data_IF_009446363164
#
_entry.id   IF_009446363164
#
_cell.length_a   1.000
_cell.length_b   1.000
_cell.length_c   1.000
_cell.angle_alpha   90.00
_cell.angle_beta   90.00
_cell.angle_gamma   90.00
#
_symmetry.space_group_name_H-M   'P 1'
#
loop_
_entity.id
_entity.type
_entity.pdbx_description
1 polymer ?
#
# COMPACT_ATOMS: atom_id res chain seq x y z
N UNK A 1 -77.71 -7.67 35.26
CA UNK A 1 -77.62 -7.92 36.58
C UNK A 1 -75.89 -8.44 37.00
N UNK A 2 -75.00 -7.97 37.76
CA UNK A 2 -73.42 -8.32 37.81
C UNK A 2 -72.44 -9.01 37.46
N UNK A 3 -71.36 -7.81 37.25
CA UNK A 3 -70.56 -7.31 38.22
C UNK A 3 -69.39 -8.69 38.88
N UNK A 4 -68.44 -9.53 39.32
CA UNK A 4 -67.10 -8.90 39.36
C UNK A 4 -65.85 -9.58 38.82
N UNK A 5 -64.87 -8.46 38.28
CA UNK A 5 -63.52 -8.70 38.69
C UNK A 5 -62.70 -8.28 40.09
N UNK A 6 -61.93 -9.16 40.65
CA UNK A 6 -60.43 -9.52 40.10
C UNK A 6 -60.30 -10.65 40.70
N UNK A 7 -58.61 -10.95 40.07
CA UNK A 7 -57.57 -11.17 40.90
C UNK A 7 -56.51 -10.92 39.99
N UNK A 8 -55.74 -9.95 39.31
CA UNK A 8 -54.46 -9.21 40.15
C UNK A 8 -53.01 -10.36 40.30
N UNK A 9 -52.71 -10.50 39.09
CA UNK A 9 -50.86 -10.14 39.58
C UNK A 9 -50.06 -9.35 38.55
N UNK A 10 -49.36 -8.55 39.53
CA UNK A 10 -48.39 -7.56 38.91
C UNK A 10 -47.13 -7.97 39.36
N UNK A 11 -46.45 -8.20 37.97
CA UNK A 11 -45.26 -7.95 38.11
C UNK A 11 -44.61 -6.33 37.89
N UNK A 12 -43.47 -6.26 37.63
CA UNK A 12 -42.92 -4.62 37.85
C UNK A 12 -42.47 -4.10 36.23
N UNK A 13 -42.70 -2.43 36.29
CA UNK A 13 -42.41 -1.62 35.05
C UNK A 13 -40.46 -2.13 35.42
N UNK A 14 -40.25 -2.33 34.51
CA UNK A 14 -38.74 -1.92 33.93
C UNK A 14 -39.11 -0.90 32.83
N UNK A 15 -38.63 0.07 32.93
CA UNK A 15 -38.31 1.28 31.86
C UNK A 15 -36.91 0.93 31.38
N UNK A 16 -36.26 0.82 30.90
CA UNK A 16 -35.04 0.73 30.27
C UNK A 16 -35.34 1.82 29.24
N UNK A 17 -35.42 2.95 29.29
CA UNK A 17 -34.92 3.99 28.32
C UNK A 17 -33.03 4.11 28.86
N UNK A 18 -32.51 2.81 27.60
CA UNK A 18 -31.01 3.35 27.29
C UNK A 18 -31.04 3.28 25.70
N UNK A 19 -31.54 4.57 25.18
CA UNK A 19 -30.72 5.28 24.06
C UNK A 19 -28.92 4.95 23.45
N UNK A 20 -28.82 3.24 23.14
CA UNK A 20 -27.98 3.64 22.47
C UNK A 20 -28.85 3.30 21.03
N UNK A 21 -28.87 4.45 20.59
CA UNK A 21 -28.16 4.54 19.14
C UNK A 21 -26.90 3.74 18.95
N UNK A 22 -26.33 2.80 19.06
CA UNK A 22 -25.36 2.28 18.05
C UNK A 22 -25.58 3.28 16.79
N UNK A 23 -24.71 4.20 16.41
CA UNK A 23 -24.85 4.84 15.49
C UNK A 23 -23.88 3.95 14.44
N UNK A 24 -25.02 3.53 13.28
CA UNK A 24 -24.09 2.99 12.40
C UNK A 24 -22.69 3.30 12.11
N UNK A 25 -21.84 2.02 12.83
CA UNK A 25 -20.58 1.96 12.27
C UNK A 25 -20.76 2.74 10.55
N UNK A 26 -20.24 3.64 10.40
CA UNK A 26 -20.15 4.46 9.27
C UNK A 26 -20.37 3.74 8.21
N UNK A 27 -21.32 3.49 7.43
CA UNK A 27 -21.29 3.04 5.71
C UNK A 27 -20.26 3.97 4.91
N UNK A 28 -19.68 4.74 5.66
CA UNK A 28 -18.66 5.69 4.60
C UNK A 28 -17.62 4.51 4.06
N UNK A 29 -17.32 3.87 2.58
CA UNK A 29 -16.49 3.90 1.70
C UNK A 29 -14.87 4.63 2.49
N UNK A 30 -14.04 4.19 3.46
CA UNK A 30 -12.99 4.19 3.67
C UNK A 30 -11.64 4.51 2.28
N UNK A 31 -12.24 3.97 1.38
CA UNK A 31 -11.24 4.24 0.44
C UNK A 31 -11.69 5.30 -1.07
N UNK A 32 -11.61 6.51 0.09
CA UNK A 32 -12.17 7.69 -1.17
C UNK A 32 -11.19 8.36 -1.99
N UNK A 33 -10.13 8.25 -1.97
CA UNK A 33 -9.15 9.00 -2.93
C UNK A 33 -9.22 8.75 -4.03
N UNK A 34 -8.99 9.29 -4.70
CA UNK A 34 -9.20 9.27 -6.65
C UNK A 34 -8.12 10.56 -7.15
N UNK A 35 -7.45 11.11 -6.51
CA UNK A 35 -6.58 12.19 -7.32
C UNK A 35 -4.96 12.03 -6.14
N UNK A 36 -3.75 12.60 -7.11
CA UNK A 36 -2.94 13.05 -6.45
C UNK A 36 -2.60 14.78 -6.52
N UNK A 37 -2.76 15.30 -5.58
CA UNK A 37 -2.10 16.50 -5.37
C UNK A 37 -0.88 17.04 -5.04
N UNK A 38 0.16 17.55 -5.13
CA UNK A 38 1.52 18.47 -4.80
C UNK A 38 1.51 19.35 -4.26
N UNK A 39 2.22 19.86 -3.37
CA UNK A 39 2.28 21.22 -2.82
C UNK A 39 3.34 21.98 -3.72
N UNK A 40 2.46 21.95 -4.57
CA UNK A 40 3.98 23.06 -5.57
C UNK A 40 3.61 24.17 -6.13
N UNK A 41 3.79 24.70 -7.42
CA UNK A 41 3.67 25.53 -8.35
C UNK A 41 2.90 26.94 -7.61
N UNK A 42 2.07 27.90 -8.09
CA UNK A 42 1.53 29.04 -7.47
C UNK A 42 0.96 28.62 -6.71
N UNK A 43 0.52 27.75 -6.12
CA UNK A 43 -0.17 27.33 -4.80
C UNK A 43 0.02 27.19 -3.93
N UNK A 44 0.92 26.70 -4.01
CA UNK A 44 1.52 25.86 -2.86
C UNK A 44 3.15 27.37 -2.77
N UNK A 45 3.22 27.67 -3.68
CA UNK A 45 4.10 28.91 -3.12
C UNK A 45 3.40 30.44 -2.56
N UNK A 46 2.20 30.66 -3.09
CA UNK A 46 1.68 31.97 -2.55
C UNK A 46 1.62 31.90 -0.94
N UNK A 47 1.41 30.79 -0.68
CA UNK A 47 0.81 30.48 1.01
C UNK A 47 2.07 29.61 1.69
N UNK A 48 3.34 29.85 1.11
CA UNK A 48 4.23 29.73 1.90
C UNK A 48 4.71 28.27 2.88
N UNK A 49 3.98 27.49 2.36
CA UNK A 49 3.65 26.18 2.97
C UNK A 49 5.01 25.37 2.97
N UNK A 50 5.83 24.99 4.62
CA UNK A 50 7.01 24.41 4.90
C UNK A 50 6.68 23.26 3.74
N UNK A 51 6.41 22.51 3.17
CA UNK A 51 5.93 21.52 2.80
C UNK A 51 6.29 21.31 0.94
N UNK A 52 6.47 22.77 0.50
CA UNK A 52 6.67 23.17 -0.59
C UNK A 52 7.84 22.41 -1.90
N UNK A 53 7.58 21.62 -3.16
CA UNK A 53 8.14 21.11 -3.98
C UNK A 53 8.55 22.08 -4.70
N UNK A 54 9.68 22.22 -4.96
CA UNK A 54 10.27 23.25 -6.00
C UNK A 54 10.38 22.37 -7.11
N UNK A 55 10.31 23.43 -8.10
CA UNK A 55 10.11 22.46 -9.93
C UNK A 55 10.71 21.09 -10.12
N UNK A 56 12.13 21.19 -9.24
CA UNK A 56 12.57 19.71 -9.70
C UNK A 56 12.29 18.87 -9.02
N UNK A 57 11.85 18.88 -7.61
CA UNK A 57 11.30 17.83 -6.70
C UNK A 57 10.57 17.42 -7.12
N UNK A 58 8.93 18.27 -7.96
CA UNK A 58 8.33 18.26 -8.58
C UNK A 58 8.17 17.17 -9.78
N UNK A 59 9.33 17.40 -10.74
CA UNK A 59 9.45 16.72 -11.58
C UNK A 59 9.83 15.07 -11.22
N UNK A 60 10.25 14.91 -10.14
CA UNK A 60 10.75 13.97 -9.58
C UNK A 60 9.03 12.85 -9.02
N UNK A 61 8.95 13.63 -8.22
CA UNK A 61 7.25 13.12 -7.62
C UNK A 61 6.81 12.69 -8.92
N UNK A 62 6.49 13.47 -9.78
CA UNK A 62 5.44 13.17 -10.91
C UNK A 62 6.00 12.10 -12.09
N UNK A 63 7.51 11.61 -11.79
CA UNK A 63 7.79 10.62 -12.79
C UNK A 63 7.68 8.88 -11.24
N UNK A 64 7.88 9.62 -10.54
CA UNK A 64 7.42 8.73 -9.08
C UNK A 64 6.30 8.17 -9.16
N UNK A 65 4.86 9.05 -9.66
CA UNK A 65 3.48 8.20 -9.37
C UNK A 65 3.74 7.85 -10.75
N UNK A 66 4.30 8.05 -11.89
CA UNK A 66 4.13 7.40 -13.28
C UNK A 66 4.63 5.52 -13.05
N UNK A 67 6.04 5.74 -12.34
CA UNK A 67 6.21 4.33 -11.75
C UNK A 67 5.35 3.75 -10.94
N UNK A 68 4.99 4.50 -9.87
CA UNK A 68 4.08 3.97 -9.06
C UNK A 68 2.68 3.38 -9.66
N UNK A 69 2.28 4.12 -10.88
CA UNK A 69 0.91 3.14 -10.90
C UNK A 69 1.35 2.46 -12.20
N UNK A 70 2.63 2.20 -13.19
CA UNK A 70 3.19 0.99 -13.18
C UNK A 70 3.26 -0.36 -12.70
N UNK A 71 3.50 -0.48 -11.45
CA UNK A 71 3.69 -1.43 -10.60
C UNK A 71 2.39 -1.90 -9.96
N UNK A 72 2.00 -1.00 -9.63
CA UNK A 72 0.15 -1.17 -9.10
C UNK A 72 -0.54 -1.99 -10.34
N UNK A 73 -0.47 -1.02 -11.68
CA UNK A 73 -0.79 -2.05 -13.10
C UNK A 73 -0.22 -3.81 -12.74
N UNK A 74 0.63 -3.66 -12.50
CA UNK A 74 1.84 -5.20 -12.43
C UNK A 74 1.27 -5.97 -11.68
N UNK A 75 1.05 -5.62 -10.17
CA UNK A 75 0.04 -6.72 -9.34
C UNK A 75 -1.63 -6.73 -9.31
N UNK A 76 -2.29 -5.78 -10.17
CA UNK A 76 -3.44 -5.52 -10.56
C UNK A 76 -3.53 -6.46 -11.70
N UNK A 77 -3.01 -6.61 -12.50
CA UNK A 77 -3.43 -7.42 -13.96
C UNK A 77 -2.71 -9.04 -13.85
N UNK A 78 -1.85 -8.70 -12.64
CA UNK A 78 -1.50 -10.30 -12.13
C UNK A 78 -2.12 -11.08 -11.26
N UNK A 79 -3.11 -10.27 -10.18
CA UNK A 79 -3.98 -11.07 -9.47
C UNK A 79 -5.64 -11.11 -10.25
N UNK A 80 -5.26 -10.59 -11.80
CA UNK A 80 -6.34 -10.58 -12.73
C UNK A 80 -6.60 -12.10 -13.08
N UNK A 81 -5.50 -12.61 -13.60
CA UNK A 81 -5.84 -13.88 -14.16
C UNK A 81 -6.10 -14.88 -13.38
N UNK A 82 -6.43 -16.06 -14.32
CA UNK A 82 -7.30 -16.90 -13.18
C UNK A 82 -5.53 -17.89 -13.06
N UNK A 83 -6.36 -18.39 -11.67
CA UNK A 83 -5.18 -19.21 -10.14
C UNK A 83 -4.24 -18.28 -10.17
N UNK A 84 -3.93 -17.36 -10.29
CA UNK A 84 -3.16 -16.29 -9.96
C UNK A 84 -2.44 -16.54 -8.24
N UNK A 85 -3.87 -16.64 -7.18
CA UNK A 85 -3.49 -17.12 -5.86
C UNK A 85 -2.36 -18.41 -5.50
N UNK A 86 -2.46 -19.41 -6.47
CA UNK A 86 -1.96 -20.52 -6.90
C UNK A 86 -0.33 -20.68 -7.10
N UNK A 87 0.05 -19.21 -7.46
CA UNK A 87 1.61 -18.87 -8.05
C UNK A 87 2.17 -18.72 -7.19
N UNK A 88 3.66 -19.25 -7.69
CA UNK A 88 4.92 -18.57 -6.78
C UNK A 88 5.22 -17.65 -6.07
N UNK A 89 4.43 -16.47 -7.06
CA UNK A 89 4.71 -14.66 -6.33
C UNK A 89 3.67 -14.79 -5.27
N UNK A 90 2.44 -15.55 -5.94
CA UNK A 90 1.43 -15.10 -4.94
C UNK A 90 1.34 -15.73 -3.75
N UNK A 91 2.09 -17.17 -3.01
CA UNK A 91 2.39 -18.20 -2.10
C UNK A 91 3.94 -17.35 -0.86
N UNK A 92 4.63 -17.00 -2.34
CA UNK A 92 5.94 -16.45 -1.68
C UNK A 92 5.53 -14.82 -0.67
N UNK A 93 4.87 -14.32 -1.51
CA UNK A 93 5.09 -12.96 -0.66
C UNK A 93 3.54 -12.80 0.47
N UNK A 94 2.31 -13.51 -0.72
CA UNK A 94 1.56 -13.54 0.87
C UNK A 94 1.22 -14.73 1.65
N UNK A 95 1.98 -15.54 1.17
CA UNK A 95 1.70 -16.84 1.70
C UNK A 95 0.59 -17.69 1.48
N UNK A 96 0.31 -19.31 1.89
CA UNK A 96 -0.73 -20.33 1.22
C UNK A 96 -2.26 -19.81 1.99
N UNK A 97 -2.07 -19.20 2.82
CA UNK A 97 -3.33 -19.09 3.91
C UNK A 97 -4.30 -17.71 3.38
N UNK A 98 -3.89 -16.99 2.59
CA UNK A 98 -4.20 -15.75 1.84
C UNK A 98 -4.76 -15.82 0.68
N UNK A 99 -4.63 -17.38 0.29
CA UNK A 99 -5.40 -17.66 -1.45
C UNK A 99 -6.54 -16.70 -1.95
N UNK A 100 -7.74 -17.02 -0.72
CA UNK A 100 -8.59 -16.59 -1.15
C UNK A 100 -9.17 -15.01 -1.15
N UNK A 101 -7.77 -14.57 -0.41
CA UNK A 101 -8.12 -12.89 -0.14
C UNK A 101 -7.16 -12.57 -1.29
N UNK A 102 -7.05 -12.85 -2.54
CA UNK A 102 -6.43 -12.54 -4.11
C UNK A 102 -7.01 -11.51 -4.51
N UNK A 103 -8.20 -11.87 -4.81
CA UNK A 103 -9.34 -11.04 -5.25
C UNK A 103 -9.74 -9.74 -4.59
N UNK A 104 -9.91 -9.83 -3.15
CA UNK A 104 -9.61 -8.79 -2.31
C UNK A 104 -8.41 -8.07 -1.97
N UNK A 105 -7.41 -8.33 -2.72
CA UNK A 105 -5.75 -7.66 -1.79
C UNK A 105 -6.06 -7.15 -3.66
N UNK A 106 -6.49 -7.57 -4.50
CA UNK A 106 -6.53 -6.99 -6.40
C UNK A 106 -7.65 -5.78 -6.22
N UNK A 107 -8.71 -5.88 -5.44
CA UNK A 107 -9.52 -4.81 -5.73
C UNK A 107 -9.70 -3.84 -4.78
N UNK A 108 -9.16 -3.76 -3.57
CA UNK A 108 -8.85 -3.04 -2.16
C UNK A 108 -7.67 -2.23 -1.94
N UNK A 109 -6.47 -3.14 -2.56
CA UNK A 109 -5.06 -2.22 -2.93
C UNK A 109 -4.70 -1.99 -4.14
N UNK A 110 -4.26 -2.79 -4.78
CA UNK A 110 -3.69 -2.59 -6.27
C UNK A 110 -4.54 -1.62 -7.35
N UNK A 111 -5.99 -1.81 -7.54
CA UNK A 111 -7.15 -1.18 -8.05
C UNK A 111 -7.33 0.18 -7.66
N UNK A 112 -7.24 0.17 -6.11
CA UNK A 112 -7.59 2.15 -6.01
C UNK A 112 -6.46 2.47 -6.06
N UNK A 113 -5.20 2.01 -5.62
CA UNK A 113 -3.44 2.72 -6.21
C UNK A 113 -3.86 3.14 -7.74
N UNK A 114 -3.81 2.10 -8.45
CA UNK A 114 -3.84 2.36 -10.02
C UNK A 114 -4.96 3.50 -10.51
N UNK A 115 -6.09 3.61 -9.76
CA UNK A 115 -7.04 4.43 -10.26
C UNK A 115 -6.73 5.87 -9.75
N UNK A 116 -5.93 6.20 -8.74
CA UNK A 116 -5.45 7.22 -8.60
C UNK A 116 -4.72 8.15 -9.93
N UNK A 117 -4.42 7.32 -10.84
CA UNK A 117 -3.47 7.37 -12.20
C UNK A 117 -1.99 7.94 -12.39
N UNK A 118 -1.48 7.74 -13.13
CA UNK A 118 0.28 8.08 -13.71
C UNK A 118 0.25 9.57 -13.31
N UNK A 119 -0.19 10.27 -12.89
CA UNK A 119 -0.12 11.59 -13.51
C UNK A 119 -0.71 12.80 -11.68
N UNK A 120 0.26 13.67 -11.05
CA UNK A 120 -0.55 14.44 -10.26
C UNK A 120 -1.54 15.64 -10.88
N UNK A 121 -2.68 15.28 -10.38
CA UNK A 121 -4.33 16.45 -11.13
C UNK A 121 -4.18 17.92 -11.12
N UNK A 122 -3.22 18.18 -9.45
CA UNK A 122 -3.19 18.95 -9.16
C UNK A 122 -2.24 19.72 -8.10
N UNK A 123 -2.07 21.26 -8.69
CA UNK A 123 -1.14 21.82 -7.65
C UNK A 123 -2.35 22.17 -5.87
N UNK A 124 -1.32 21.91 -4.58
CA UNK A 124 -2.16 22.26 -3.93
C UNK A 124 -1.56 23.06 -2.53
N UNK A 125 -1.70 23.59 -2.02
CA UNK A 125 -1.35 24.43 -0.49
C UNK A 125 -0.98 24.15 0.28
N UNK A 126 -1.08 23.43 0.93
CA UNK A 126 -1.32 22.33 2.56
C UNK A 126 -0.74 21.15 2.82
N UNK A 127 -0.09 20.35 3.33
CA UNK A 127 0.10 19.15 3.64
C UNK A 127 -0.89 18.63 4.47
N UNK A 128 -2.51 18.17 4.36
CA UNK A 128 -3.38 18.11 4.57
C UNK A 128 -4.39 17.06 3.94
N UNK A 129 -5.42 16.78 4.65
CA UNK A 129 -6.65 15.67 3.69
C UNK A 129 -7.31 16.48 3.16
N UNK A 130 -7.32 16.57 2.01
CA UNK A 130 -7.97 17.03 0.71
C UNK A 130 -9.36 15.91 0.75
N UNK A 131 -10.32 16.36 0.25
CA UNK A 131 -11.55 15.45 -0.11
C UNK A 131 -10.97 14.84 -1.64
N UNK A 132 -11.07 13.74 -1.78
CA UNK A 132 -10.71 12.62 -2.93
C UNK A 132 -9.42 13.07 -3.43
N UNK A 133 -8.51 13.42 -2.08
CA UNK A 133 -7.11 14.04 -2.84
C UNK A 133 -6.09 13.28 -1.67
N UNK A 134 -5.15 12.55 -2.30
CA UNK A 134 -4.19 12.25 -1.68
C UNK A 134 -3.32 13.23 -1.87
N UNK A 135 -2.35 14.19 -0.71
CA UNK A 135 -1.57 15.09 -0.88
C UNK A 135 0.09 14.77 -0.59
N UNK A 136 1.14 15.36 -1.43
CA UNK A 136 2.48 14.55 -1.68
C UNK A 136 3.01 16.39 -1.40
N UNK A 137 3.71 16.40 -0.01
CA UNK A 137 4.80 17.31 0.06
C UNK A 137 6.30 16.92 0.13
N UNK A 138 7.03 17.87 0.13
CA UNK A 138 8.67 17.74 0.42
C UNK A 138 9.09 18.32 1.59
N UNK A 139 9.72 17.05 2.06
CA UNK A 139 10.22 17.86 3.76
C UNK A 139 11.70 18.64 3.70
N UNK A 140 11.84 19.06 4.53
CA UNK A 140 13.43 19.44 4.98
C UNK A 140 13.53 18.13 6.34
N UNK A 141 14.72 18.06 7.05
CA UNK A 141 15.46 17.86 8.08
C UNK A 141 15.39 18.15 9.10
N UNK A 142 14.32 19.64 8.97
CA UNK A 142 14.10 20.57 10.06
C UNK A 142 12.58 20.47 10.26
N UNK A 143 11.70 20.37 9.08
CA UNK A 143 10.29 20.39 9.21
C UNK A 143 9.65 19.13 9.27
N UNK A 144 10.63 18.24 9.08
CA UNK A 144 10.01 16.57 9.12
C UNK A 144 11.30 15.45 10.04
N UNK A 145 11.50 15.69 11.27
CA UNK A 145 13.35 14.91 11.58
C UNK A 145 12.67 13.59 11.52
N UNK A 146 11.67 12.81 11.40
CA UNK A 146 11.90 11.41 10.71
C UNK A 146 12.52 10.96 9.30
N UNK A 147 13.06 11.96 8.55
CA UNK A 147 13.23 12.17 7.32
C UNK A 147 15.22 12.14 7.55
N UNK A 148 15.72 12.56 9.09
CA UNK A 148 16.83 12.27 9.13
C UNK A 148 17.12 10.64 9.25
N UNK A 149 16.22 9.71 9.12
CA UNK A 149 16.74 8.24 8.98
C UNK A 149 16.97 7.76 8.12
N UNK A 150 17.06 8.03 7.13
CA UNK A 150 17.49 8.07 5.61
C UNK A 150 16.01 6.95 5.03
N UNK A 151 14.85 7.71 5.40
CA UNK A 151 13.45 7.47 4.77
C UNK A 151 13.64 7.96 3.66
N UNK A 152 13.03 7.15 2.65
CA UNK A 152 13.10 8.15 0.74
C UNK A 152 11.55 8.75 0.85
N UNK A 153 10.46 8.30 1.52
CA UNK A 153 9.02 9.13 1.88
C UNK A 153 8.49 8.08 2.82
N UNK A 154 7.36 9.15 3.81
CA UNK A 154 6.86 8.68 4.73
C UNK A 154 5.32 9.12 4.39
N UNK A 155 4.41 7.99 5.17
CA UNK A 155 2.84 8.13 4.86
C UNK A 155 2.08 8.70 5.94
N UNK A 156 1.45 9.66 6.17
CA UNK A 156 0.54 10.06 7.37
C UNK A 156 -0.78 9.30 7.40
N UNK A 157 -1.22 8.10 7.86
CA UNK A 157 -2.14 7.18 7.70
C UNK A 157 -3.47 8.22 7.66
N UNK A 158 -3.71 8.52 8.76
CA UNK A 158 -4.86 9.42 8.91
C UNK A 158 -5.30 10.84 8.27
N UNK A 159 -4.36 10.79 7.70
CA UNK A 159 -4.07 12.13 7.25
C UNK A 159 -4.49 12.47 5.34
N UNK A 160 -4.19 10.83 5.14
CA UNK A 160 -3.97 10.22 3.53
C UNK A 160 -3.40 11.40 2.56
N UNK A 161 -1.52 11.70 3.43
CA UNK A 161 -0.87 12.76 2.78
C UNK A 161 0.30 11.83 2.48
N UNK A 162 1.21 11.99 2.13
CA UNK A 162 2.68 11.55 2.18
C UNK A 162 4.33 12.93 1.89
N UNK A 163 5.14 12.73 2.91
CA UNK A 163 5.56 13.34 2.59
C UNK A 163 7.14 13.00 2.14
N UNK A 164 7.78 13.76 0.68
CA UNK A 164 8.85 12.92 0.77
C UNK A 164 10.71 13.84 1.13
N UNK A 165 11.54 13.09 1.21
CA UNK A 165 12.75 12.91 2.24
C UNK A 165 13.45 13.23 1.61
N UNK A 166 14.90 14.65 1.99
CA UNK A 166 15.43 15.04 0.91
C UNK A 166 16.19 13.96 0.55
N UNK A 167 16.76 13.18 0.86
CA UNK A 167 17.39 11.98 0.04
C UNK A 167 17.00 11.35 -1.20
N UNK A 168 15.60 11.11 -1.54
CA UNK A 168 14.93 11.25 -2.34
C UNK A 168 15.24 12.21 -3.71
N UNK A 169 16.14 13.31 -3.78
CA UNK A 169 15.92 14.00 -4.39
C UNK A 169 17.88 14.21 -4.66
N UNK A 170 18.43 13.52 -3.13
CA UNK A 170 20.28 13.82 -3.75
C UNK A 170 20.35 12.76 -5.22
N UNK A 171 21.33 13.07 -5.40
CA UNK A 171 22.39 12.24 -6.68
C UNK A 171 21.50 12.73 -7.84
N UNK A 172 20.85 13.82 -7.95
CA UNK A 172 20.52 14.16 -9.33
C UNK A 172 18.97 13.80 -8.98
N UNK A 173 18.48 13.37 -8.56
CA UNK A 173 16.67 12.76 -8.43
C UNK A 173 17.06 11.31 -9.11
N UNK A 174 18.36 10.59 -8.83
CA UNK A 174 18.71 8.87 -9.35
C UNK A 174 17.34 8.51 -9.03
N UNK A 175 16.78 8.25 -7.53
CA UNK A 175 16.20 7.19 -7.74
C UNK A 175 14.47 7.35 -8.11
N UNK A 176 14.12 8.70 -8.93
CA UNK A 176 12.97 8.63 -9.49
C UNK A 176 13.22 8.63 -11.36
N UNK A 177 14.51 8.18 -11.73
CA UNK A 177 14.75 7.86 -13.26
C UNK A 177 14.26 7.00 -13.79
N UNK A 178 13.66 7.27 -15.00
CA UNK A 178 13.45 5.71 -15.96
C UNK A 178 14.78 4.69 -15.63
N UNK A 179 15.93 5.22 -15.73
CA UNK A 179 17.13 4.36 -15.72
C UNK A 179 17.39 4.06 -14.36
N UNK A 180 16.91 4.23 -13.38
CA UNK A 180 16.99 3.62 -12.11
C UNK A 180 15.81 2.76 -11.78
N UNK A 181 14.75 2.85 -12.25
CA UNK A 181 13.86 2.31 -12.45
C UNK A 181 13.81 0.40 -13.13
N UNK A 182 14.46 0.88 -14.16
CA UNK A 182 14.43 -0.43 -15.24
C UNK A 182 16.21 -1.06 -14.62
N UNK A 183 16.91 -0.14 -14.18
CA UNK A 183 18.34 -0.77 -13.43
C UNK A 183 17.77 -1.76 -12.34
N UNK A 184 17.03 -1.30 -11.44
CA UNK A 184 16.31 -2.12 -10.46
C UNK A 184 15.57 -3.21 -10.38
N UNK A 185 14.67 -3.25 -11.13
CA UNK A 185 14.01 -4.09 -12.14
C UNK A 185 15.30 -5.43 -12.44
N UNK A 186 16.39 -4.82 -13.20
CA UNK A 186 17.13 -5.50 -13.72
C UNK A 186 17.78 -6.76 -12.77
N UNK A 187 18.44 -5.52 -11.73
CA UNK A 187 19.22 -5.95 -10.16
C UNK A 187 18.04 -7.21 -10.04
N UNK A 188 17.02 -6.95 -9.72
CA UNK A 188 16.14 -8.11 -8.70
C UNK A 188 16.15 -9.37 -10.33
N UNK A 189 16.04 -9.17 -11.27
CA UNK A 189 15.67 -10.26 -11.83
C UNK A 189 17.03 -11.18 -12.41
N UNK A 190 18.31 -10.30 -11.71
CA UNK A 190 19.22 -11.50 -12.44
C UNK A 190 20.28 -11.91 -10.62
N UNK A 191 19.98 -10.70 -9.78
CA UNK A 191 20.62 -11.19 -8.47
C UNK A 191 19.53 -11.08 -7.31
N UNK A 192 18.16 -10.90 -7.55
CA UNK A 192 17.06 -11.02 -6.28
C UNK A 192 17.39 -9.52 -5.50
N UNK A 193 18.36 -8.87 -5.80
CA UNK A 193 18.70 -7.46 -5.02
C UNK A 193 17.76 -6.43 -5.21
N UNK A 194 16.93 -5.83 -4.36
CA UNK A 194 16.38 -4.81 -4.34
C UNK A 194 17.06 -3.70 -3.87
N UNK A 195 16.79 -2.32 -4.75
CA UNK A 195 17.60 -1.32 -4.98
C UNK A 195 15.82 -0.43 -5.03
N UNK A 196 16.04 0.44 -4.22
CA UNK A 196 14.60 0.99 -3.81
C UNK A 196 14.73 2.49 -4.84
N UNK A 197 13.65 2.34 -5.07
CA UNK A 197 13.44 3.28 -6.68
C UNK A 197 11.97 4.14 -5.88
N UNK A 198 12.27 5.28 -6.55
CA UNK A 198 11.07 6.38 -6.11
C UNK A 198 9.26 5.86 -5.97
N UNK A 199 9.04 4.87 -7.40
CA UNK A 199 8.04 4.57 -7.81
C UNK A 199 7.63 3.23 -6.80
N UNK A 200 8.73 2.24 -6.21
CA UNK A 200 8.80 1.10 -5.29
C UNK A 200 8.11 1.39 -3.87
N UNK A 201 9.14 2.83 -4.16
CA UNK A 201 8.27 3.74 -2.51
C UNK A 201 7.38 4.07 -2.22
N UNK A 202 6.77 4.74 -3.25
CA UNK A 202 5.46 5.27 -2.90
C UNK A 202 4.44 4.45 -3.54
N UNK A 203 4.38 3.31 -4.04
CA UNK A 203 4.03 2.44 -4.01
C UNK A 203 3.83 1.82 -2.64
N UNK A 204 4.61 1.48 -1.72
CA UNK A 204 4.43 1.14 -0.87
C UNK A 204 3.75 2.41 0.38
N UNK A 205 4.02 3.79 0.18
CA UNK A 205 3.46 5.00 1.33
C UNK A 205 1.96 4.71 0.95
N UNK A 206 1.49 4.40 -0.16
CA UNK A 206 -0.03 4.60 -0.59
C UNK A 206 -0.59 3.32 0.02
N UNK A 207 -0.02 2.30 0.45
CA UNK A 207 -0.79 1.05 1.15
C UNK A 207 -0.56 1.42 2.50
N UNK A 208 -0.23 2.65 3.16
CA UNK A 208 -0.62 2.76 4.53
C UNK A 208 -1.67 4.04 4.67
N UNK A 209 -2.35 4.23 3.36
CA UNK A 209 -3.18 5.50 3.50
C UNK A 209 -4.65 4.88 3.49
N UNK A 210 -5.39 4.96 4.59
CA UNK A 210 -6.80 4.47 4.66
C UNK A 210 -7.73 4.67 3.54
N UNK A 211 -7.51 6.49 3.33
CA UNK A 211 -8.26 7.05 2.32
C UNK A 211 -7.78 6.31 0.91
N UNK A 212 -7.08 5.57 0.62
CA UNK A 212 -6.65 4.80 -0.84
C UNK A 212 -6.63 3.21 -0.33
N UNK A 213 -6.91 2.73 0.62
CA UNK A 213 -6.71 0.71 0.84
C UNK A 213 -7.26 0.53 1.74
N UNK A 214 -8.27 1.57 2.46
CA UNK A 214 -9.01 1.31 3.68
C UNK A 214 -9.89 0.28 3.92
N UNK A 215 -10.74 -0.30 2.34
CA UNK A 215 -11.64 -0.86 2.35
C UNK A 215 -11.00 -2.97 2.13
N UNK A 216 -9.90 -2.87 2.43
CA UNK A 216 -9.70 -4.09 2.33
C UNK A 216 -9.44 -4.82 3.62
N UNK A 217 -10.72 -5.67 3.95
CA UNK A 217 -11.47 -6.13 5.03
C UNK A 217 -10.86 -6.83 6.04
N UNK A 218 -9.17 -7.26 5.59
CA UNK A 218 -8.57 -7.73 6.56
C UNK A 218 -7.31 -7.08 7.31
N UNK A 219 -7.52 -5.78 6.75
CA UNK A 219 -6.78 -5.27 7.95
C UNK A 219 -6.79 -5.24 9.37
N UNK A 220 -5.51 -5.33 9.80
CA UNK A 220 -5.21 -5.23 11.13
C UNK A 220 -5.63 -4.01 11.82
N UNK A 221 -5.19 -2.69 11.23
CA UNK A 221 -5.03 -1.75 11.40
C UNK A 221 -5.75 -0.31 10.55
N UNK A 222 -6.61 -1.22 9.43
CA UNK A 222 -7.35 -0.38 8.49
C UNK A 222 -6.05 0.50 7.02
N UNK A 223 -5.09 0.03 7.81
CA UNK A 223 -4.19 0.02 6.71
C UNK A 223 -3.21 -0.89 6.53
N UNK A 224 -1.83 -1.34 5.96
CA UNK A 224 -0.86 -1.51 5.98
C UNK A 224 0.43 -1.15 7.30
N UNK A 225 0.71 -1.80 7.43
CA UNK A 225 2.06 -1.37 8.32
C UNK A 225 3.19 -1.84 7.87
N UNK A 226 4.18 -1.41 9.10
CA UNK A 226 5.75 -1.37 8.49
C UNK A 226 6.32 -3.09 9.54
N UNK A 227 6.25 -4.27 8.87
CA UNK A 227 7.06 -5.49 9.90
C UNK A 227 8.86 -5.07 9.84
N UNK A 228 8.89 -5.37 8.35
CA UNK A 228 10.27 -5.37 7.54
C UNK A 228 10.16 -4.69 6.53
N UNK A 229 11.67 -4.55 6.14
CA UNK A 229 12.10 -4.12 5.31
C UNK A 229 12.88 -4.68 3.79
N UNK A 230 13.25 -5.62 4.13
CA UNK A 230 14.18 -6.50 3.78
C UNK A 230 13.49 -7.35 2.91
N UNK A 231 13.94 -7.94 1.62
CA UNK A 231 12.77 -9.18 0.81
C UNK A 231 13.09 -10.40 1.79
N UNK A 232 14.16 -10.64 1.95
CA UNK A 232 14.44 -12.17 2.92
C UNK A 232 13.59 -12.12 4.06
N UNK A 233 13.27 -11.02 4.80
CA UNK A 233 12.73 -11.45 5.92
C UNK A 233 11.54 -11.31 5.69
N UNK A 234 10.90 -10.43 4.81
CA UNK A 234 9.43 -10.19 4.25
C UNK A 234 8.87 -11.15 3.52
N UNK A 235 9.59 -11.99 2.81
CA UNK A 235 8.76 -13.57 2.64
C UNK A 235 8.58 -14.29 3.29
N UNK A 236 9.61 -14.49 5.08
CA UNK A 236 9.56 -15.22 5.76
C UNK A 236 8.32 -14.36 6.79
N UNK A 237 7.41 -13.41 6.87
CA UNK A 237 6.67 -13.42 7.94
C UNK A 237 5.89 -14.54 7.88
N UNK A 238 5.10 -14.80 8.86
CA UNK A 238 3.69 -15.29 8.82
C UNK A 238 2.69 -14.49 7.77
N UNK A 239 1.37 -15.93 7.61
CA UNK A 239 0.78 -15.17 6.31
C UNK A 239 -0.09 -13.90 6.76
N UNK A 240 -0.53 -13.89 8.21
CA UNK A 240 -1.06 -12.66 9.02
C UNK A 240 -0.14 -11.12 8.63
N UNK A 241 0.80 -11.47 8.96
CA UNK A 241 1.83 -10.29 8.78
C UNK A 241 1.94 -9.86 7.26
N UNK A 242 2.37 -10.61 6.25
CA UNK A 242 2.53 -10.73 4.83
C UNK A 242 1.67 -10.06 4.41
N UNK A 243 0.30 -10.29 4.35
CA UNK A 243 -0.62 -9.49 4.07
C UNK A 243 -1.02 -8.06 4.76
N UNK A 244 -0.79 -8.07 6.04
CA UNK A 244 -0.54 -6.74 6.68
C UNK A 244 0.79 -6.26 6.62
N UNK A 245 1.65 -6.06 5.66
CA UNK A 245 3.38 -5.65 5.66
C UNK A 245 2.86 -4.64 3.72
N UNK A 246 3.43 -3.19 4.29
CA UNK A 246 3.47 -2.40 3.20
C UNK A 246 4.45 -2.96 1.85
N UNK A 247 5.67 -3.64 2.36
CA UNK A 247 6.74 -3.78 1.72
C UNK A 247 6.28 -5.01 0.69
N UNK A 248 5.51 -6.22 1.66
CA UNK A 248 5.75 -7.42 0.67
C UNK A 248 4.53 -6.89 -0.74
N UNK A 249 3.63 -5.62 -0.71
CA UNK A 249 2.83 -5.48 -2.22
C UNK A 249 3.31 -4.72 -2.77
N UNK A 250 4.34 -4.00 -2.67
CA UNK A 250 5.47 -3.51 -3.16
C UNK A 250 6.33 -4.60 -4.01
N UNK A 251 7.13 -5.41 -2.62
CA UNK A 251 8.16 -6.59 -3.26
C UNK A 251 7.10 -7.41 -4.29
N UNK A 252 5.89 -7.84 -3.90
CA UNK A 252 5.28 -8.58 -4.94
C UNK A 252 4.97 -7.87 -6.43
N UNK A 253 4.38 -6.74 -6.70
CA UNK A 253 4.40 -5.74 -7.74
C UNK A 253 5.51 -6.19 -8.56
N UNK A 254 6.44 -5.59 -7.87
CA UNK A 254 7.88 -5.69 -8.42
C UNK A 254 8.50 -7.04 -8.54
N UNK A 255 8.09 -7.84 -8.61
CA UNK A 255 8.09 -9.10 -8.86
C UNK A 255 7.85 -9.80 -9.95
N UNK A 256 6.34 -9.53 -10.29
CA UNK A 256 5.71 -9.69 -10.98
C UNK A 256 6.25 -9.20 -12.78
N UNK A 257 6.70 -7.27 -11.88
CA UNK A 257 6.99 -6.93 -13.35
C UNK A 257 8.33 -7.18 -13.82
N UNK A 258 9.02 -7.53 -12.94
CA UNK A 258 10.54 -7.93 -13.35
C UNK A 258 10.83 -9.42 -13.52
N UNK A 259 10.55 -10.49 -12.89
CA UNK A 259 10.60 -11.34 -12.99
C UNK A 259 9.36 -12.59 -13.71
N UNK A 260 7.98 -11.80 -14.52
CA UNK A 260 7.21 -13.07 -15.16
C UNK A 260 7.07 -14.22 -15.10
N UNK A 261 7.96 -14.76 -15.61
CA UNK A 261 8.34 -16.26 -16.03
C UNK A 261 8.23 -17.13 -15.08
N UNK A 262 8.92 -16.65 -13.75
CA UNK A 262 8.65 -17.24 -12.32
C UNK A 262 7.98 -16.87 -11.41
N UNK A 263 7.43 -15.97 -11.50
CA UNK A 263 6.35 -15.43 -10.80
C UNK A 263 5.08 -16.03 -11.00
N UNK A 264 4.60 -16.04 -12.05
CA UNK A 264 3.72 -17.46 -12.78
C UNK A 264 3.65 -18.79 -12.56
N UNK A 265 4.43 -19.09 -12.02
CA UNK A 265 4.82 -20.39 -11.74
C UNK A 265 3.75 -21.00 -10.89
N UNK A 266 3.07 -22.26 -11.12
CA UNK A 266 2.35 -22.98 -10.24
C UNK A 266 2.61 -23.77 -9.48
N UNK A 267 2.68 -23.56 -8.07
CA UNK A 267 2.60 -24.39 -7.01
C UNK A 267 1.74 -25.42 -6.48
N UNK A 268 2.50 -26.69 -6.30
CA UNK A 268 1.46 -28.14 -6.06
C UNK A 268 0.85 -27.44 -4.85
N UNK A 269 -0.47 -27.45 -4.88
CA UNK A 269 -0.95 -27.29 -3.13
C UNK A 269 -1.34 -28.17 -2.29
N UNK A 270 -0.90 -29.98 -3.10
CA UNK A 270 -0.83 -30.94 -2.33
C UNK A 270 0.42 -31.01 -1.50
N UNK A 271 1.55 -30.05 -2.04
CA UNK A 271 2.82 -30.26 -1.46
C UNK A 271 2.80 -30.33 0.29
N UNK A 272 3.71 -30.43 0.78
CA UNK A 272 4.12 -30.48 2.13
C UNK A 272 4.17 -29.49 2.80
N UNK A 273 4.82 -29.14 1.57
CA UNK A 273 6.00 -27.15 1.47
C UNK A 273 5.83 -26.19 0.55
N UNK A 274 4.51 -25.93 0.47
CA UNK A 274 4.01 -25.24 -0.52
C UNK A 274 4.89 -23.80 -0.79
N UNK A 275 5.22 -23.26 0.19
CA UNK A 275 6.18 -21.89 0.45
C UNK A 275 7.60 -22.11 0.08
N UNK A 276 8.06 -23.47 0.35
CA UNK A 276 9.39 -23.76 -0.26
C UNK A 276 9.73 -24.06 -1.63
N UNK A 277 8.42 -24.46 -2.36
CA UNK A 277 8.25 -24.82 -3.65
C UNK A 277 8.36 -23.12 -4.35
N UNK A 278 7.51 -22.45 -3.92
CA UNK A 278 7.22 -20.88 -4.05
C UNK A 278 8.71 -20.53 -4.39
N UNK A 279 9.20 -20.02 -3.49
CA UNK A 279 10.40 -20.03 -3.18
C UNK A 279 11.53 -20.01 -4.07
N UNK A 280 11.95 -21.61 -4.05
CA UNK A 280 12.44 -22.13 -5.20
C UNK A 280 11.98 -21.69 -6.82
N UNK A 281 11.14 -21.65 -6.93
CA UNK A 281 10.75 -20.87 -8.69
C UNK A 281 10.78 -19.79 -8.35
N UNK A 282 10.92 -18.70 -7.57
CA UNK A 282 11.15 -17.23 -7.56
C UNK A 282 12.99 -17.18 -7.20
N UNK A 283 13.85 -18.32 -7.33
CA UNK A 283 15.00 -17.81 -6.88
C UNK A 283 15.63 -18.49 -8.03
N UNK A 284 14.83 -18.87 -8.80
CA UNK A 284 15.24 -19.33 -10.26
C UNK A 284 15.56 -18.20 -11.40
N UNK A 285 16.89 -18.88 -11.73
CA UNK A 285 17.65 -17.53 -12.89
C UNK A 285 18.53 -16.62 -12.34
N UNK A 286 18.57 -16.33 -10.58
CA UNK A 286 19.17 -15.76 -9.98
C UNK A 286 20.45 -15.78 -9.73
N UNK A 287 21.66 -15.45 -9.94
CA UNK A 287 23.22 -15.52 -9.44
C UNK A 287 23.43 -15.11 -8.14
N UNK A 288 23.24 -16.17 -7.32
CA UNK A 288 23.21 -16.37 -5.34
C UNK A 288 24.00 -15.06 -4.72
N UNK A 289 23.87 -14.62 -4.03
CA UNK A 289 23.93 -14.42 -2.49
C UNK A 289 22.96 -13.68 -1.64
N UNK A 290 23.03 -14.00 -0.38
CA UNK A 290 22.12 -12.99 0.93
C UNK A 290 20.91 -12.54 1.05
N UNK A 291 20.52 -11.75 -0.11
CA UNK A 291 19.18 -10.93 -0.22
C UNK A 291 17.99 -11.67 -0.91
N UNK A 292 18.42 -13.14 -1.31
CA UNK A 292 17.43 -13.85 -2.74
C UNK A 292 16.27 -14.03 -1.31
N UNK A 293 14.70 -13.45 -1.85
CA UNK A 293 13.74 -14.73 -1.33
C UNK A 293 14.15 -15.97 -0.87
#
# INVERSE_FOLDING_TARGET
MQCLIPFLLLLPQLVFSHSTLSEARSLRKRADKANIGIIAGAKGRSEGSDFFCNSYQTEIIEKAIGWMHAYAASGYNFLLDSDSETTAAFIGWFGYTNTDDAVDMRRNIYDPIYELGSEAKYYVSALEDIDETVVIGCATETNYPLCQSGALALAHQLHNTIVVCPISFSNGGYHATDEAEYSAQRTWREYRQHVPTAGQVLLHEMTHLNGVVGDFGHWEHYASIDHVYEPSKCIRLPDDETRNNAQNYMLFAMEVRANEQYAKKQVDLEADNKWSDAVEWLRVGAGGRHETP
#
